data_IF_408174200997
#
_entry.id   IF_408174200997
#
_cell.length_a   1.000
_cell.length_b   1.000
_cell.length_c   1.000
_cell.angle_alpha   90.00
_cell.angle_beta   90.00
_cell.angle_gamma   90.00
#
_symmetry.space_group_name_H-M   'P 1'
#
loop_
_entity.id
_entity.type
_entity.pdbx_description
1 polymer ?
#
# COMPACT_ATOMS: atom_id res chain seq x y z
N UNK A 1 9.58 -81.02 21.89
CA UNK A 1 9.84 -82.24 20.66
C UNK A 1 8.92 -82.19 19.71
N UNK A 2 9.65 -81.91 18.25
CA UNK A 2 8.70 -81.89 17.32
C UNK A 2 8.23 -80.32 16.96
N UNK A 3 9.19 -79.88 16.14
CA UNK A 3 9.58 -80.22 14.60
C UNK A 3 8.51 -79.16 14.04
N UNK A 4 9.16 -78.48 13.07
CA UNK A 4 8.62 -77.37 11.58
C UNK A 4 8.39 -78.15 10.78
N UNK A 5 7.60 -77.90 9.46
CA UNK A 5 7.31 -78.07 8.60
C UNK A 5 6.49 -76.95 7.87
N UNK A 6 7.66 -76.80 6.30
CA UNK A 6 7.40 -75.41 5.37
C UNK A 6 6.30 -75.35 4.48
N UNK A 7 6.33 -73.90 4.00
CA UNK A 7 5.66 -73.68 2.60
C UNK A 7 4.26 -73.81 1.91
N UNK A 8 3.97 -72.78 0.88
CA UNK A 8 4.25 -71.99 -0.05
C UNK A 8 3.96 -70.81 -0.06
N UNK A 9 4.56 -69.71 -0.56
CA UNK A 9 4.26 -68.14 -1.38
C UNK A 9 2.75 -68.33 -2.22
N UNK A 10 2.26 -67.04 -2.67
CA UNK A 10 1.63 -66.75 -3.81
C UNK A 10 0.81 -64.73 -3.07
N UNK A 11 1.61 -64.44 -4.44
CA UNK A 11 0.61 -62.75 -4.70
C UNK A 11 -0.46 -62.74 -4.72
N UNK A 12 -1.26 -61.80 -4.75
CA UNK A 12 -1.97 -60.74 -5.62
C UNK A 12 -2.35 -59.19 -4.80
N UNK A 13 -2.73 -58.51 -6.10
CA UNK A 13 -2.58 -57.48 -5.95
C UNK A 13 -4.52 -56.71 -5.84
N UNK A 14 -4.37 -55.30 -5.11
CA UNK A 14 -5.51 -54.40 -4.67
C UNK A 14 -6.41 -54.58 -5.09
N UNK A 15 -7.53 -53.38 -4.23
CA UNK A 15 -7.52 -52.40 -4.92
C UNK A 15 -7.86 -50.75 -4.26
N UNK A 16 -7.04 -49.71 -4.57
CA UNK A 16 -6.74 -48.55 -4.30
C UNK A 16 -8.30 -47.99 -4.51
N UNK A 17 -8.64 -47.51 -2.86
CA UNK A 17 -9.95 -46.38 -2.95
C UNK A 17 -9.13 -44.76 -3.77
N UNK A 18 -9.80 -44.50 -5.26
CA UNK A 18 -9.77 -43.05 -6.12
C UNK A 18 -10.85 -42.38 -5.04
N UNK A 19 -10.43 -41.29 -4.03
CA UNK A 19 -11.12 -40.01 -3.47
C UNK A 19 -10.04 -38.86 -4.59
N UNK A 20 -11.02 -38.66 -5.66
CA UNK A 20 -10.84 -37.13 -6.20
C UNK A 20 -11.50 -36.15 -5.76
N UNK A 21 -10.85 -35.02 -4.77
CA UNK A 21 -11.41 -33.72 -4.37
C UNK A 21 -11.25 -33.09 -5.39
N UNK A 22 -12.22 -32.15 -6.02
CA UNK A 22 -12.06 -31.05 -6.18
C UNK A 22 -11.62 -29.87 -5.24
N UNK A 23 -10.76 -29.58 -5.44
CA UNK A 23 -9.67 -28.13 -4.45
C UNK A 23 -9.98 -27.32 -5.83
N UNK A 24 -10.79 -26.25 -6.04
CA UNK A 24 -11.03 -25.68 -5.70
C UNK A 24 -10.94 -24.39 -4.92
N UNK A 25 -9.66 -24.01 -5.01
CA UNK A 25 -9.26 -22.76 -3.96
C UNK A 25 -9.27 -21.51 -4.25
N UNK A 26 -9.55 -20.16 -4.01
CA UNK A 26 -9.64 -19.44 -4.89
C UNK A 26 -7.99 -18.92 -4.62
N UNK A 27 -8.00 -19.11 -5.33
CA UNK A 27 -6.12 -18.59 -5.44
C UNK A 27 -5.96 -17.02 -5.26
N UNK A 28 -6.20 -16.76 -4.12
CA UNK A 28 -5.92 -15.14 -3.70
C UNK A 28 -5.40 -14.15 -4.22
N UNK A 29 -5.49 -13.75 -5.74
CA UNK A 29 -4.63 -13.13 -6.31
C UNK A 29 -4.13 -11.87 -6.07
N UNK A 30 -2.67 -12.49 -5.88
CA UNK A 30 -0.89 -11.47 -5.30
C UNK A 30 -1.70 -10.15 -5.85
N UNK A 31 -2.09 -9.33 -5.68
CA UNK A 31 -2.47 -7.76 -5.63
C UNK A 31 -1.25 -7.49 -5.81
N UNK A 32 -0.59 -7.39 -7.01
CA UNK A 32 0.51 -6.91 -7.99
C UNK A 32 0.55 -4.82 -6.85
N UNK A 33 1.80 -5.15 -5.82
CA UNK A 33 1.95 -3.82 -5.57
C UNK A 33 2.24 -2.76 -6.20
N UNK A 34 0.81 -1.83 -6.30
CA UNK A 34 1.18 -0.83 -7.23
C UNK A 34 2.41 0.37 -7.06
N UNK A 35 3.01 0.24 -8.20
CA UNK A 35 4.28 1.38 -8.68
C UNK A 35 3.59 2.92 -8.66
N UNK A 36 3.76 3.52 -7.72
CA UNK A 36 3.37 5.06 -7.96
C UNK A 36 4.08 5.92 -8.82
N UNK A 37 3.78 6.47 -10.07
CA UNK A 37 4.47 7.14 -11.21
C UNK A 37 4.37 8.63 -10.26
N UNK A 38 4.93 9.48 -11.12
CA UNK A 38 4.99 10.82 -10.69
C UNK A 38 3.46 12.05 -10.73
N UNK A 39 3.13 11.16 -12.02
CA UNK A 39 2.06 11.69 -12.42
C UNK A 39 0.56 11.26 -11.32
N UNK A 40 0.87 10.20 -11.14
CA UNK A 40 -0.68 9.77 -10.40
C UNK A 40 -0.06 10.30 -8.85
N UNK A 41 0.59 10.56 -8.13
CA UNK A 41 1.19 11.42 -6.61
C UNK A 41 0.81 12.29 -7.54
N UNK A 42 1.07 13.21 -8.30
CA UNK A 42 0.60 14.68 -8.57
C UNK A 42 -0.91 14.83 -8.59
N UNK A 43 -1.62 14.02 -9.39
CA UNK A 43 -2.79 14.25 -9.16
C UNK A 43 -3.64 13.75 -7.94
N UNK A 44 -3.28 12.46 -7.50
CA UNK A 44 -3.34 12.16 -5.59
C UNK A 44 -3.07 13.97 -4.86
N UNK A 45 -2.12 14.10 -5.08
CA UNK A 45 -1.76 15.49 -4.08
C UNK A 45 -2.70 16.84 -4.52
N UNK A 46 -2.88 16.93 -6.10
CA UNK A 46 -4.15 18.01 -5.95
C UNK A 46 -5.63 17.67 -5.66
N UNK A 47 -5.87 16.12 -5.47
CA UNK A 47 -7.28 15.94 -5.01
C UNK A 47 -7.39 16.52 -3.75
N UNK A 48 -6.12 15.98 -2.65
CA UNK A 48 -5.98 16.01 -1.04
C UNK A 48 -6.06 17.54 -0.96
N UNK A 49 -5.39 18.54 -1.88
CA UNK A 49 -5.12 19.85 -1.63
C UNK A 49 -6.75 20.82 -1.68
N UNK A 50 -7.39 20.21 -2.98
CA UNK A 50 -9.02 20.24 -2.58
C UNK A 50 -9.77 20.12 -1.77
N UNK A 51 -9.43 18.91 -1.28
CA UNK A 51 -9.83 18.66 -0.07
C UNK A 51 -9.92 19.25 0.95
N UNK A 52 -8.77 19.59 1.34
CA UNK A 52 -7.80 20.63 2.25
C UNK A 52 -9.18 22.11 2.08
N UNK A 53 -9.02 22.62 1.01
CA UNK A 53 -9.66 24.32 0.59
C UNK A 53 -11.30 23.80 0.48
N UNK A 54 -11.77 22.45 0.40
CA UNK A 54 -13.37 22.25 0.48
C UNK A 54 -14.04 21.90 1.96
N UNK A 55 -12.74 22.40 2.85
CA UNK A 55 -13.15 21.53 4.42
C UNK A 55 -12.97 19.93 4.69
N UNK A 56 -12.79 19.65 3.80
CA UNK A 56 -12.81 17.96 4.19
C UNK A 56 -11.58 17.33 5.22
N UNK A 57 -11.08 18.60 5.67
CA UNK A 57 -9.71 17.95 6.57
C UNK A 57 -9.80 18.58 8.49
N UNK A 58 -10.33 17.40 8.97
CA UNK A 58 -10.33 18.32 10.30
C UNK A 58 -9.23 18.38 11.03
N UNK A 59 -9.24 18.32 12.65
CA UNK A 59 -7.96 17.83 13.83
C UNK A 59 -7.29 16.93 13.49
N UNK A 60 -8.21 15.55 13.50
CA UNK A 60 -7.81 14.14 13.21
C UNK A 60 -7.33 13.77 11.37
N UNK A 61 -7.26 14.37 10.87
CA UNK A 61 -6.90 14.24 9.18
C UNK A 61 -8.30 14.12 8.68
N UNK A 62 -8.01 13.73 7.08
CA UNK A 62 -9.08 13.35 6.54
C UNK A 62 -10.55 12.80 6.67
N UNK A 63 -11.69 13.19 5.95
CA UNK A 63 -13.01 12.39 6.38
C UNK A 63 -12.79 10.88 5.77
N UNK A 64 -13.67 10.15 6.01
CA UNK A 64 -13.13 8.84 5.08
C UNK A 64 -13.15 9.04 3.78
N UNK A 65 -14.28 9.87 2.98
CA UNK A 65 -15.01 9.87 2.02
C UNK A 65 -13.81 10.40 1.08
N UNK A 66 -12.49 11.33 1.87
CA UNK A 66 -11.89 11.74 0.70
C UNK A 66 -10.55 10.83 0.33
N UNK A 67 -10.53 9.39 1.21
CA UNK A 67 -9.66 8.69 0.10
C UNK A 67 -10.47 7.96 -0.77
N UNK A 68 -11.87 7.60 -0.62
CA UNK A 68 -12.46 6.87 -1.37
C UNK A 68 -12.35 7.48 -2.35
N UNK A 69 -12.96 9.04 -2.59
CA UNK A 69 -12.94 10.14 -3.89
C UNK A 69 -11.96 9.70 -4.84
N UNK A 70 -10.92 10.22 -3.91
CA UNK A 70 -9.00 9.76 -4.38
C UNK A 70 -9.20 8.85 -5.08
N UNK A 71 -8.95 7.56 -4.92
CA UNK A 71 -9.23 6.14 -5.46
C UNK A 71 -9.91 6.05 -6.05
N UNK A 72 -11.31 6.47 -6.76
CA UNK A 72 -12.55 6.50 -7.49
C UNK A 72 -11.90 7.30 -8.87
N UNK A 73 -11.37 8.49 -8.58
CA UNK A 73 -10.50 9.47 -9.20
C UNK A 73 -9.78 9.22 -10.19
N UNK A 74 -8.68 8.40 -9.33
CA UNK A 74 -7.51 7.86 -10.04
C UNK A 74 -7.94 7.08 -10.70
N UNK A 75 -8.56 6.07 -10.28
CA UNK A 75 -9.42 5.00 -11.07
C UNK A 75 -10.00 5.19 -12.39
N UNK A 76 -10.27 6.71 -12.87
CA UNK A 76 -10.86 7.12 -14.29
C UNK A 76 -9.61 7.83 -14.52
N UNK A 77 -8.96 8.29 -13.95
CA UNK A 77 -7.39 9.13 -14.88
C UNK A 77 -6.88 8.35 -15.48
N UNK A 78 -6.52 7.27 -14.41
CA UNK A 78 -5.28 6.00 -14.93
C UNK A 78 -5.98 4.74 -15.16
N UNK A 79 -6.59 4.52 -16.90
CA UNK A 79 -7.38 3.03 -16.51
C UNK A 79 -6.57 2.19 -16.50
N UNK A 80 -6.84 0.94 -16.17
CA UNK A 80 -6.24 -0.75 -15.78
C UNK A 80 -5.25 -0.10 -14.85
N UNK A 81 -5.15 0.54 -13.96
CA UNK A 81 -4.18 0.87 -12.57
C UNK A 81 -5.55 0.45 -11.52
N UNK A 82 -5.11 -0.42 -10.51
CA UNK A 82 -6.23 -1.18 -9.44
C UNK A 82 -5.70 0.27 -7.96
N UNK A 83 -6.32 0.79 -8.31
CA UNK A 83 -6.35 2.13 -6.96
C UNK A 83 -7.60 1.43 -6.38
N UNK A 84 -7.27 1.30 -4.39
CA UNK A 84 -7.85 0.81 -3.43
C UNK A 84 -7.72 1.82 -2.13
N UNK A 85 -8.65 2.18 -1.70
CA UNK A 85 -8.78 3.05 -0.66
C UNK A 85 -7.56 2.81 0.65
N UNK A 86 -7.50 1.67 0.47
CA UNK A 86 -5.81 1.07 1.38
C UNK A 86 -4.97 1.64 1.24
N UNK A 87 -4.46 1.09 -0.58
CA UNK A 87 -3.48 1.76 -1.41
C UNK A 87 -3.16 3.30 -1.24
N UNK A 88 -4.36 3.75 -1.66
CA UNK A 88 -4.07 5.36 -1.55
C UNK A 88 -4.07 6.25 -0.11
N UNK A 89 -4.90 5.39 0.86
CA UNK A 89 -4.49 5.77 1.99
C UNK A 89 -3.20 5.13 2.70
N UNK A 90 -2.08 4.20 2.27
CA UNK A 90 -0.55 4.32 2.56
C UNK A 90 -0.30 4.95 1.79
N UNK A 91 -0.20 5.56 0.96
CA UNK A 91 0.30 6.61 -0.21
C UNK A 91 0.29 7.77 0.79
N UNK A 92 -0.53 8.18 0.89
CA UNK A 92 -0.75 9.63 2.06
C UNK A 92 -0.28 9.31 3.33
N UNK A 93 -0.05 8.39 3.76
CA UNK A 93 0.45 8.37 5.59
C UNK A 93 1.78 8.29 5.08
N UNK A 94 2.37 7.27 4.09
CA UNK A 94 3.66 6.96 4.01
C UNK A 94 4.65 8.11 3.42
N UNK A 95 4.40 8.91 2.57
CA UNK A 95 4.61 9.65 1.85
C UNK A 95 3.96 10.62 2.04
N UNK A 96 3.09 11.30 1.57
CA UNK A 96 2.48 12.90 1.02
C UNK A 96 2.40 13.53 2.81
N UNK A 97 2.02 12.97 4.05
CA UNK A 97 1.63 13.12 4.93
C UNK A 97 3.28 13.14 5.88
N UNK A 98 4.12 12.86 5.75
CA UNK A 98 5.48 12.48 5.98
C UNK A 98 5.92 13.89 5.22
N UNK A 99 6.15 14.14 4.35
CA UNK A 99 6.49 15.21 3.64
C UNK A 99 6.47 16.99 4.06
N UNK A 100 4.76 17.10 4.20
CA UNK A 100 4.12 17.68 4.47
C UNK A 100 4.03 17.67 6.25
N UNK A 101 4.72 17.07 6.99
CA UNK A 101 4.77 17.50 8.30
C UNK A 101 6.21 17.61 8.47
N UNK A 102 7.23 17.27 7.61
CA UNK A 102 8.85 17.70 7.85
C UNK A 102 8.73 19.21 7.29
N UNK A 103 8.20 19.51 6.57
CA UNK A 103 7.94 20.35 5.94
C UNK A 103 7.26 21.72 6.91
N UNK A 104 6.22 21.33 7.44
CA UNK A 104 5.90 22.42 8.65
C UNK A 104 6.94 22.43 9.88
N UNK A 105 6.94 21.18 10.33
CA UNK A 105 7.92 21.76 11.40
C UNK A 105 9.27 22.60 10.95
N UNK A 106 10.08 22.20 9.38
CA UNK A 106 10.98 23.42 9.21
C UNK A 106 10.58 24.97 9.54
N UNK A 107 9.04 25.11 8.55
CA UNK A 107 8.78 26.39 8.69
C UNK A 107 8.23 26.81 10.13
N UNK A 108 8.17 25.94 10.92
CA UNK A 108 7.73 26.54 12.42
C UNK A 108 9.03 26.68 12.95
N UNK A 109 10.16 26.40 12.82
CA UNK A 109 11.10 26.98 13.81
C UNK A 109 12.34 27.98 12.84
N UNK A 110 12.67 28.39 14.14
CA UNK A 110 13.27 29.43 13.66
C UNK A 110 14.84 29.25 13.20
N UNK A 111 15.07 30.54 12.57
CA UNK A 111 15.87 30.44 11.23
C UNK A 111 15.70 29.44 10.08
N UNK A 112 14.59 28.98 9.37
CA UNK A 112 13.98 28.54 8.69
C UNK A 112 13.16 29.70 7.75
N UNK A 113 13.56 29.58 6.56
CA UNK A 113 13.18 30.58 5.24
C UNK A 113 12.43 29.94 4.27
N UNK A 114 11.34 30.71 3.34
CA UNK A 114 10.78 29.51 2.37
C UNK A 114 11.62 30.72 1.06
N UNK A 115 11.94 29.89 0.37
CA UNK A 115 12.22 30.48 -1.35
C UNK A 115 11.06 30.48 -2.30
N UNK A 116 10.48 31.14 -2.75
CA UNK A 116 8.97 31.22 -3.37
C UNK A 116 9.37 30.89 -4.64
N UNK A 117 10.81 31.40 -5.45
CA UNK A 117 10.84 30.89 -6.94
C UNK A 117 11.50 29.43 -7.14
N UNK A 118 12.11 28.74 -6.18
CA UNK A 118 12.76 27.04 -6.08
C UNK A 118 11.57 26.73 -5.27
N UNK A 119 10.42 27.06 -4.93
CA UNK A 119 9.79 26.36 -3.94
C UNK A 119 9.91 25.37 -2.79
N UNK A 120 11.63 25.70 -2.05
CA UNK A 120 12.09 25.06 -1.03
C UNK A 120 12.23 26.23 0.19
N UNK A 121 12.26 24.79 1.07
CA UNK A 121 13.00 25.65 2.38
C UNK A 121 13.87 25.78 2.45
N UNK A 122 14.73 26.71 2.80
CA UNK A 122 16.08 27.35 3.36
C UNK A 122 16.65 28.13 4.23
N UNK A 123 17.66 27.47 4.96
CA UNK A 123 18.18 27.39 6.16
C UNK A 123 20.11 28.02 6.46
N UNK A 124 20.38 28.09 6.72
CA UNK A 124 22.05 28.27 7.12
C UNK A 124 22.20 26.31 7.14
N UNK A 125 23.45 26.36 6.97
CA UNK A 125 23.67 24.83 7.37
C UNK A 125 24.01 24.44 9.17
N UNK A 126 24.27 25.37 9.84
CA UNK A 126 24.08 25.56 11.42
C UNK A 126 22.72 24.91 11.92
N UNK A 127 21.56 25.97 11.56
CA UNK A 127 20.30 25.42 11.60
C UNK A 127 19.94 24.26 11.38
N UNK A 128 20.69 23.80 9.81
CA UNK A 128 20.18 22.60 9.30
C UNK A 128 20.28 21.38 10.30
N UNK A 129 21.74 21.69 10.89
CA UNK A 129 22.72 20.48 11.86
C UNK A 129 21.62 20.51 13.30
N UNK A 130 20.98 21.71 13.36
CA UNK A 130 20.85 21.83 15.00
C UNK A 130 19.07 21.67 15.14
N UNK A 131 18.73 21.25 13.81
CA UNK A 131 17.17 21.01 13.54
C UNK A 131 16.96 19.27 13.64
#
# INVERSE_FOLDING_TARGET
MGSQQSGPNASQHSPIGTQTQPEDSPEKDKTKNLVWTAGMERSALEMYVKAVESGKRGEAGFKPEVHQTVATELATEFPGVEFTVPKVKSKFNQTFKKIWDAFAACKGASGFGWNEAECMVTASEEVWNAF
#
